data_IF_646716409439
#
_entry.id   IF_646716409439
#
_cell.length_a   1.000
_cell.length_b   1.000
_cell.length_c   1.000
_cell.angle_alpha   90.00
_cell.angle_beta   90.00
_cell.angle_gamma   90.00
#
_symmetry.space_group_name_H-M   'P 1'
#
loop_
_entity.id
_entity.type
_entity.pdbx_description
1 polymer ?
#
# COMPACT_ATOMS: atom_id res chain seq x y z
N UNK A 1 1.74 -13.28 19.72
CA UNK A 1 1.14 -13.49 18.44
C UNK A 1 1.06 -12.06 17.95
N UNK A 2 2.02 -11.68 16.33
CA UNK A 2 2.33 -10.05 16.12
C UNK A 2 1.13 -10.19 15.07
N UNK A 3 0.52 -9.06 14.69
CA UNK A 3 -0.70 -8.52 14.17
C UNK A 3 -0.14 -7.16 13.40
N UNK A 4 -1.00 -6.91 12.22
CA UNK A 4 -0.35 -5.72 11.67
C UNK A 4 -1.84 -5.42 11.19
N UNK A 5 -2.66 -4.39 11.26
CA UNK A 5 -3.50 -4.03 10.50
C UNK A 5 -3.33 -2.48 9.44
N UNK A 6 -4.02 -2.56 8.40
CA UNK A 6 -4.27 -1.47 7.58
C UNK A 6 -5.54 -1.45 6.95
N UNK A 7 -5.67 0.06 7.09
CA UNK A 7 -7.36 0.23 6.80
C UNK A 7 -7.25 1.61 6.16
N UNK A 8 -8.05 1.58 4.50
CA UNK A 8 -7.83 2.28 3.79
C UNK A 8 -8.91 3.00 4.58
N UNK A 9 -9.70 4.67 4.94
CA UNK A 9 -10.41 5.14 5.32
C UNK A 9 -11.39 5.56 4.68
N UNK A 10 -11.50 4.74 3.20
CA UNK A 10 -12.79 5.35 2.17
C UNK A 10 -13.30 3.53 1.87
N UNK A 11 -14.67 3.87 1.60
CA UNK A 11 -15.14 2.36 1.00
C UNK A 11 -14.98 2.24 -0.13
N UNK A 12 -14.37 3.23 -1.06
CA UNK A 12 -14.05 2.77 -2.70
C UNK A 12 -12.32 1.88 -2.59
N UNK A 13 -12.48 1.21 -3.87
CA UNK A 13 -10.61 0.24 -3.89
C UNK A 13 -10.38 1.10 -5.26
N UNK A 14 -10.74 1.73 -5.61
CA UNK A 14 -10.78 2.80 -6.50
C UNK A 14 -10.17 4.22 -6.42
N UNK A 15 -9.13 4.83 -7.08
CA UNK A 15 -9.17 6.30 -6.69
C UNK A 15 -8.96 7.23 -8.20
N UNK A 16 -8.90 8.20 -7.77
CA UNK A 16 -8.20 8.80 -9.22
C UNK A 16 -6.61 9.36 -9.12
N UNK A 17 -5.85 9.75 -9.80
CA UNK A 17 -4.77 10.17 -9.59
C UNK A 17 -4.50 11.41 -9.40
N UNK A 18 -3.77 11.47 -8.55
CA UNK A 18 -3.51 13.09 -7.67
C UNK A 18 -4.11 13.10 -6.25
N UNK A 19 -5.45 12.24 -5.95
CA UNK A 19 -6.01 12.35 -4.98
C UNK A 19 -5.31 12.01 -3.58
N UNK A 20 -5.76 12.43 -2.61
CA UNK A 20 -5.37 12.46 -0.93
C UNK A 20 -6.31 11.16 -0.77
N UNK A 21 -5.39 10.31 -0.14
CA UNK A 21 -5.98 9.12 0.09
C UNK A 21 -5.82 8.78 1.96
N UNK A 22 -6.41 8.72 3.01
CA UNK A 22 -6.42 8.37 4.47
C UNK A 22 -6.22 6.97 4.60
N UNK A 23 -4.95 6.27 5.37
CA UNK A 23 -5.10 5.19 5.65
C UNK A 23 -4.59 5.23 7.07
N UNK A 24 -5.78 4.48 8.36
CA UNK A 24 -4.80 4.00 9.29
C UNK A 24 -4.35 2.68 9.13
N UNK A 25 -3.07 2.66 10.16
CA UNK A 25 -2.19 1.20 10.29
C UNK A 25 -2.32 1.49 11.47
N UNK A 26 -2.18 0.01 12.07
CA UNK A 26 -2.63 -0.71 13.94
C UNK A 26 -1.44 -1.69 13.34
N UNK A 27 -0.73 -1.99 14.45
CA UNK A 27 -0.03 -2.85 15.18
C UNK A 27 -0.25 -3.99 16.48
N UNK A 28 -0.15 -4.97 17.15
CA UNK A 28 0.35 -5.65 18.10
C UNK A 28 1.20 -6.66 17.87
N UNK A 29 2.18 -6.15 18.48
CA UNK A 29 3.21 -7.31 19.06
C UNK A 29 4.29 -7.61 19.82
N UNK A 30 4.61 -8.73 20.59
CA UNK A 30 4.93 -9.43 21.07
C UNK A 30 5.99 -7.66 22.33
N UNK A 31 6.90 -7.34 21.67
CA UNK A 31 7.34 -6.27 22.19
C UNK A 31 7.85 -4.89 20.75
N UNK A 32 7.91 -4.20 21.31
CA UNK A 32 7.72 -2.66 20.12
C UNK A 32 8.52 -2.67 19.01
N UNK A 33 7.91 -2.79 17.80
CA UNK A 33 8.80 -2.89 16.84
C UNK A 33 9.33 -1.71 16.28
N UNK A 34 10.86 -1.62 16.08
CA UNK A 34 11.89 -0.74 15.70
C UNK A 34 11.46 0.30 14.99
N UNK A 35 11.20 -0.26 13.83
CA UNK A 35 9.93 0.72 12.66
C UNK A 35 8.84 0.33 12.16
N UNK A 36 8.09 0.93 11.63
CA UNK A 36 6.95 0.51 10.68
C UNK A 36 7.11 1.67 9.15
N UNK A 37 6.68 0.81 8.06
CA UNK A 37 6.88 1.28 7.02
C UNK A 37 5.75 1.35 6.15
N UNK A 38 4.99 2.58 5.50
CA UNK A 38 3.78 2.41 4.95
C UNK A 38 4.17 2.77 3.30
N UNK A 39 4.02 1.88 2.74
CA UNK A 39 4.68 1.47 1.33
C UNK A 39 3.59 2.33 0.24
N UNK A 40 3.47 3.00 -0.20
CA UNK A 40 2.61 2.68 -1.77
C UNK A 40 3.69 1.69 -3.15
N UNK A 41 2.91 0.85 -3.55
CA UNK A 41 4.14 0.35 -4.05
C UNK A 41 3.29 0.18 -5.67
N UNK A 42 4.03 -0.24 -6.79
CA UNK A 42 3.57 -0.98 -7.74
C UNK A 42 4.30 -2.06 -8.29
N UNK A 43 3.80 -3.12 -8.81
CA UNK A 43 4.44 -4.20 -9.67
C UNK A 43 4.00 -4.89 -11.19
N UNK A 44 4.68 -5.25 -12.16
CA UNK A 44 3.93 -5.70 -12.81
C UNK A 44 4.08 -6.99 -12.74
N UNK A 45 2.60 -8.10 -13.68
CA UNK A 45 2.94 -8.88 -13.10
C UNK A 45 2.31 -9.73 -14.86
N UNK A 46 2.17 -10.85 -15.27
CA UNK A 46 2.01 -11.52 -16.03
C UNK A 46 3.21 -12.32 -17.16
N UNK A 47 3.17 -12.41 -18.14
CA UNK A 47 4.54 -13.36 -18.99
C UNK A 47 5.75 -12.41 -19.37
N UNK A 48 6.03 -11.15 -19.16
CA UNK A 48 6.89 -10.19 -18.74
C UNK A 48 7.67 -10.66 -18.33
N UNK A 49 8.76 -9.30 -17.29
CA UNK A 49 9.30 -9.47 -16.42
C UNK A 49 8.58 -8.35 -15.08
N UNK A 50 8.83 -9.13 -14.32
CA UNK A 50 8.34 -8.42 -13.05
C UNK A 50 9.24 -7.40 -12.39
N UNK A 51 8.73 -5.83 -12.50
CA UNK A 51 9.08 -4.62 -12.18
C UNK A 51 8.57 -4.12 -10.93
N UNK A 52 9.14 -3.88 -10.00
CA UNK A 52 8.60 -3.51 -8.41
C UNK A 52 8.85 -2.41 -8.04
N UNK A 53 8.57 -1.24 -8.43
CA UNK A 53 8.84 -0.02 -7.05
C UNK A 53 8.01 0.36 -6.21
N UNK A 54 8.64 0.80 -5.23
CA UNK A 54 7.90 1.67 -4.10
C UNK A 54 8.09 3.32 -4.78
N UNK A 55 7.24 3.85 -4.43
CA UNK A 55 6.73 5.27 -5.05
C UNK A 55 6.80 6.24 -3.71
N UNK A 56 6.42 5.85 -2.48
CA UNK A 56 6.37 6.33 -1.71
C UNK A 56 6.46 5.72 -0.63
N UNK A 57 7.18 6.22 0.87
CA UNK A 57 7.72 5.30 1.94
C UNK A 57 7.05 6.92 3.01
N UNK A 58 6.02 6.20 4.11
CA UNK A 58 6.09 6.97 5.08
C UNK A 58 6.50 6.32 6.58
N UNK A 59 7.66 6.41 7.02
CA UNK A 59 8.29 6.05 7.91
C UNK A 59 7.22 6.27 9.64
N UNK A 60 7.05 4.96 10.52
CA UNK A 60 6.43 5.35 11.50
C UNK A 60 7.23 4.89 12.89
N UNK A 61 7.56 5.48 14.08
CA UNK A 61 7.97 5.57 15.00
C UNK A 61 7.40 4.99 16.11
N UNK A 62 7.06 3.76 16.20
CA UNK A 62 6.22 2.92 17.74
C UNK A 62 6.80 3.21 19.00
N UNK A 63 6.40 3.55 19.94
CA UNK A 63 6.31 3.85 21.17
C UNK A 63 5.87 3.43 21.81
N UNK A 64 5.20 1.90 21.54
CA UNK A 64 4.52 0.66 22.28
C UNK A 64 4.33 -0.67 21.61
N UNK A 65 3.96 -1.49 22.11
CA UNK A 65 3.85 -2.99 20.89
C UNK A 65 2.62 -2.72 20.93
N UNK A 66 1.77 -2.22 20.80
CA UNK A 66 0.08 -2.33 20.54
C UNK A 66 -0.31 -0.53 19.71
N UNK A 67 -0.46 -0.41 18.83
CA UNK A 67 -0.42 0.81 18.59
C UNK A 67 -1.78 1.36 17.43
N UNK A 68 -1.70 2.36 17.25
CA UNK A 68 -2.63 2.74 15.52
C UNK A 68 -1.95 4.16 15.13
N UNK A 69 -2.02 4.62 13.74
CA UNK A 69 -1.36 5.49 13.33
C UNK A 69 -2.36 5.57 12.15
N UNK A 70 -2.77 6.86 11.70
CA UNK A 70 -3.40 7.76 10.57
C UNK A 70 -1.95 8.48 9.75
N UNK A 71 -2.09 7.98 8.31
CA UNK A 71 -1.65 8.63 7.68
C UNK A 71 -2.28 9.19 6.01
N UNK A 72 -1.33 10.42 5.20
CA UNK A 72 -2.15 10.56 4.08
C UNK A 72 -1.19 10.73 3.23
N UNK A 73 -1.63 9.96 1.90
CA UNK A 73 -0.85 9.66 1.02
C UNK A 73 -1.26 10.54 -0.23
N UNK A 74 -0.71 10.78 -0.62
CA UNK A 74 -1.25 11.79 -2.21
C UNK A 74 -0.85 10.55 -3.62
N UNK A 75 -1.77 10.16 -4.06
CA UNK A 75 -1.88 9.17 -4.97
C UNK A 75 -0.77 9.92 -6.44
N UNK A 76 0.05 9.28 -7.33
CA UNK A 76 0.91 9.49 -8.45
C UNK A 76 0.04 9.74 -9.42
N UNK A 77 0.18 10.37 -10.17
CA UNK A 77 -0.18 10.39 -11.85
C UNK A 77 -0.16 9.18 -12.57
N UNK A 78 0.75 8.58 -12.04
CA UNK A 78 0.45 7.23 -12.98
C UNK A 78 1.90 6.21 -12.19
N UNK A 79 2.27 5.00 -13.11
CA UNK A 79 1.50 4.71 -14.21
C UNK A 79 0.04 4.25 -13.79
N UNK A 80 -1.26 4.30 -14.42
CA UNK A 80 -2.83 3.08 -14.05
C UNK A 80 -2.54 2.02 -14.11
N UNK A 81 -2.92 1.86 -12.53
CA UNK A 81 -3.91 0.35 -13.04
C UNK A 81 -4.65 -0.40 -14.17
N UNK A 82 -3.83 -1.51 -14.70
CA UNK A 82 -3.92 -1.91 -16.01
C UNK A 82 -4.38 -3.75 -15.90
N UNK A 83 -5.19 -4.28 -16.60
CA UNK A 83 -4.90 -5.10 -16.89
C UNK A 83 -5.24 -5.88 -18.50
N UNK A 84 -4.25 -6.92 -18.98
CA UNK A 84 -4.20 -7.10 -20.31
C UNK A 84 -3.91 -8.24 -20.15
N UNK A 85 -3.92 -8.69 -21.39
CA UNK A 85 -3.90 -10.12 -21.73
C UNK A 85 -2.62 -11.11 -21.54
N UNK A 86 -1.58 -10.14 -21.48
CA UNK A 86 0.20 -9.79 -21.63
C UNK A 86 1.07 -9.39 -20.02
N UNK A 87 0.33 -8.51 -19.77
CA UNK A 87 0.70 -7.38 -18.31
C UNK A 87 -0.37 -7.01 -17.74
N UNK A 88 -0.30 -7.17 -16.70
CA UNK A 88 -0.98 -6.13 -15.59
C UNK A 88 -0.09 -5.47 -14.80
N UNK A 89 -0.76 -4.06 -14.19
CA UNK A 89 0.27 -3.57 -13.80
C UNK A 89 -0.90 -2.71 -12.09
N UNK A 90 -0.88 -3.26 -11.13
CA UNK A 90 -1.15 -3.48 -9.60
C UNK A 90 -0.45 -2.67 -8.97
N UNK A 91 -1.36 -2.04 -8.31
CA UNK A 91 -0.97 -1.36 -6.97
C UNK A 91 -0.99 -1.45 -5.46
N UNK A 92 -0.46 -1.40 -4.59
CA UNK A 92 -1.16 -1.46 -3.51
C UNK A 92 -0.17 -0.50 -2.45
N UNK A 93 -0.83 -0.35 -1.49
CA UNK A 93 -0.21 -0.45 -0.05
C UNK A 93 0.56 -1.45 0.24
N UNK A 94 1.47 -1.41 1.19
CA UNK A 94 2.55 -2.22 1.86
C UNK A 94 2.68 -2.03 3.37
N UNK A 95 2.46 -2.09 4.85
CA UNK A 95 2.43 -2.14 5.67
C UNK A 95 3.72 -3.04 6.19
N UNK A 96 4.96 -2.51 6.69
CA UNK A 96 6.43 -3.61 6.97
C UNK A 96 6.81 -3.28 8.11
N UNK A 97 6.75 -4.16 9.39
CA UNK A 97 7.44 -3.80 10.28
C UNK A 97 8.94 -4.25 10.46
N UNK A 98 9.75 -3.80 10.97
CA UNK A 98 11.02 -3.80 11.40
C UNK A 98 11.54 -4.11 12.73
N UNK A 99 12.51 -5.22 13.22
CA UNK A 99 13.65 -6.04 12.18
C UNK A 99 12.60 -7.14 11.81
N UNK A 100 11.52 -7.64 11.39
CA UNK A 100 11.06 -9.40 11.64
C UNK A 100 10.52 -9.33 10.48
N UNK A 101 10.67 -8.05 9.77
CA UNK A 101 9.41 -7.95 8.12
C UNK A 101 8.22 -8.52 8.25
N UNK A 102 7.74 -8.57 8.48
CA UNK A 102 6.12 -9.22 9.30
C UNK A 102 5.40 -7.74 7.97
N UNK A 103 4.78 -8.34 7.15
CA UNK A 103 4.02 -7.42 6.09
C UNK A 103 2.40 -7.85 6.01
N UNK A 104 2.07 -6.51 5.83
CA UNK A 104 0.95 -6.56 5.26
C UNK A 104 0.52 -5.69 4.58
N UNK A 105 -0.26 -6.31 2.93
CA UNK A 105 -0.44 -5.67 1.49
C UNK A 105 -1.95 -5.51 1.45
N UNK A 106 -2.17 -4.41 0.89
CA UNK A 106 -3.87 -4.03 0.13
C UNK A 106 -3.69 -3.74 -0.81
N UNK A 107 -4.40 -4.04 -1.84
CA UNK A 107 -4.16 -3.55 -3.71
C UNK A 107 -5.41 -2.43 -3.63
N UNK A 108 -5.06 -1.75 -4.53
CA UNK A 108 -6.11 -0.40 -4.85
C UNK A 108 -5.98 -0.50 -6.19
N UNK A 109 -6.65 0.34 -7.06
CA UNK A 109 -6.82 0.67 -7.83
C UNK A 109 -6.53 2.51 -8.17
N UNK A 110 -5.57 2.64 -9.26
CA UNK A 110 -5.09 3.93 -9.22
C UNK A 110 -5.21 4.70 -10.93
N UNK A 111 -6.43 4.73 -11.28
CA UNK A 111 -6.62 5.12 -12.65
C UNK A 111 -7.99 5.96 -12.79
N UNK A 112 -7.98 7.25 -14.07
CA UNK A 112 -8.83 7.89 -14.25
C UNK A 112 -10.28 7.36 -13.64
N UNK A 113 -11.13 7.98 -13.12
CA UNK A 113 -12.52 7.21 -12.30
C UNK A 113 -12.54 6.29 -11.30
N UNK A 114 -11.24 6.18 -11.11
CA UNK A 114 -10.49 4.93 -10.08
C UNK A 114 -11.49 3.05 -11.24
N UNK A 115 -11.21 3.22 -12.13
CA UNK A 115 -11.50 2.50 -13.30
C UNK A 115 -10.40 1.83 -13.41
N UNK A 116 -9.83 0.50 -13.15
CA UNK A 116 -8.94 -0.65 -13.84
C UNK A 116 -9.26 0.15 -15.19
N UNK A 117 -7.87 0.24 -16.42
CA UNK A 117 -7.95 0.01 -17.77
C UNK A 117 -8.08 -1.31 -18.45
N UNK A 118 -8.85 -2.00 -18.92
CA UNK A 118 -9.19 -3.40 -19.22
C UNK A 118 -8.67 -3.71 -20.73
N UNK A 119 -8.29 -4.03 -21.06
CA UNK A 119 -7.92 -4.21 -22.81
C UNK A 119 -8.09 -6.16 -22.76
#
# INVERSE_FOLDING_TARGET
MNELELTILSEQKGFDPGVEVSVRVGWKFDETPDALELRLVWNTSGKGDRDLKVVQVVEISPSSPTGSHEVMLTLPWGPYSFSGKLLSIVWALELVAFPNNESLRREIVLAPNGEEVVV
#
